data_IF_795194026748
#
_entry.id   IF_795194026748
#
_cell.length_a   1.000
_cell.length_b   1.000
_cell.length_c   1.000
_cell.angle_alpha   90.00
_cell.angle_beta   90.00
_cell.angle_gamma   90.00
#
_symmetry.space_group_name_H-M   'P 1'
#
loop_
_entity.id
_entity.type
_entity.pdbx_description
1 polymer ?
#
# COMPACT_ATOMS: atom_id res chain seq x y z
N UNK A 1 -8.42 -71.22 34.59
CA UNK A 1 -8.01 -71.38 32.71
C UNK A 1 -8.04 -69.80 32.08
N UNK A 2 -6.75 -69.30 32.21
CA UNK A 2 -6.89 -67.89 31.19
C UNK A 2 -6.67 -67.95 29.95
N UNK A 3 -7.89 -67.47 29.62
CA UNK A 3 -8.27 -67.81 27.71
C UNK A 3 -6.91 -66.74 26.86
N UNK A 4 -5.88 -67.42 26.46
CA UNK A 4 -4.99 -66.31 26.00
C UNK A 4 -5.38 -65.55 25.03
N UNK A 5 -5.37 -64.14 24.82
CA UNK A 5 -5.55 -63.50 23.71
C UNK A 5 -4.91 -63.60 22.48
N UNK A 6 -5.53 -63.99 21.42
CA UNK A 6 -5.06 -63.79 20.03
C UNK A 6 -5.71 -62.56 18.94
N UNK A 7 -4.53 -61.93 18.19
CA UNK A 7 -5.34 -60.70 16.73
C UNK A 7 -5.36 -60.00 17.38
N UNK A 8 -6.68 -58.99 17.36
CA UNK A 8 -7.07 -58.09 17.59
C UNK A 8 -7.96 -57.59 19.11
N UNK A 9 -7.88 -56.73 19.86
CA UNK A 9 -8.30 -56.55 21.33
C UNK A 9 -9.21 -55.24 21.51
N UNK A 10 -10.53 -56.07 21.81
CA UNK A 10 -11.35 -54.80 21.72
C UNK A 10 -11.63 -54.33 23.67
N UNK A 11 -11.63 -53.23 23.55
CA UNK A 11 -12.25 -52.31 24.87
C UNK A 11 -14.36 -52.85 24.65
N UNK A 12 -14.41 -52.37 26.16
CA UNK A 12 -16.13 -52.21 26.43
C UNK A 12 -16.97 -51.81 24.78
N UNK A 13 -16.57 -51.03 24.90
CA UNK A 13 -17.22 -50.12 23.36
C UNK A 13 -17.26 -50.79 22.29
N UNK A 14 -16.12 -51.92 21.85
CA UNK A 14 -15.75 -52.26 21.07
C UNK A 14 -14.67 -52.22 19.95
N UNK A 15 -14.04 -50.93 20.84
CA UNK A 15 -12.86 -50.18 20.25
C UNK A 15 -11.48 -50.98 20.08
N UNK A 16 -10.93 -51.14 19.11
CA UNK A 16 -9.62 -52.37 18.85
C UNK A 16 -8.60 -50.85 20.01
N UNK A 17 -8.33 -51.82 20.99
CA UNK A 17 -7.11 -51.42 21.84
C UNK A 17 -5.67 -51.84 21.78
N UNK A 18 -5.52 -53.22 21.74
CA UNK A 18 -3.94 -53.72 21.72
C UNK A 18 -4.08 -54.76 20.72
N UNK A 19 -2.85 -55.53 20.51
CA UNK A 19 -2.75 -56.56 19.42
C UNK A 19 -1.63 -57.77 20.06
N UNK A 20 -2.26 -59.27 19.52
CA UNK A 20 -1.84 -59.97 20.12
C UNK A 20 -0.93 -60.85 19.42
N UNK A 21 -0.20 -61.70 19.19
CA UNK A 21 0.61 -62.58 17.80
C UNK A 21 -0.38 -63.84 18.04
N UNK A 22 -0.45 -64.22 16.91
CA UNK A 22 -1.73 -65.04 15.92
C UNK A 22 -1.14 -66.53 16.89
N UNK A 23 0.30 -66.93 17.06
CA UNK A 23 0.61 -67.95 17.06
C UNK A 23 0.56 -67.72 18.83
N UNK A 24 1.45 -67.07 19.29
CA UNK A 24 1.97 -67.38 20.69
C UNK A 24 1.37 -66.04 21.78
N UNK A 25 0.86 -65.08 21.03
CA UNK A 25 -0.53 -64.91 22.11
C UNK A 25 0.36 -63.59 22.78
N UNK A 26 1.93 -63.14 22.57
CA UNK A 26 2.40 -62.16 23.10
C UNK A 26 2.10 -60.47 22.45
N UNK A 27 1.86 -59.94 23.42
CA UNK A 27 1.56 -58.19 23.49
C UNK A 27 2.34 -57.58 22.59
N UNK A 28 2.05 -56.81 21.38
CA UNK A 28 2.64 -56.31 20.70
C UNK A 28 2.72 -54.71 20.73
N UNK A 29 3.91 -54.25 21.04
CA UNK A 29 4.08 -53.08 21.11
C UNK A 29 5.00 -52.54 19.71
N UNK A 30 5.34 -51.14 19.82
CA UNK A 30 5.88 -50.13 19.02
C UNK A 30 4.98 -49.84 17.44
N UNK A 31 6.26 -50.02 16.20
CA UNK A 31 4.96 -49.55 14.86
C UNK A 31 4.80 -51.35 14.50
N UNK A 32 3.90 -51.37 13.73
CA UNK A 32 3.41 -52.35 13.24
C UNK A 32 2.68 -52.18 11.67
N UNK A 33 3.13 -52.69 10.68
CA UNK A 33 2.21 -52.78 9.33
C UNK A 33 1.70 -53.99 9.05
N UNK A 34 0.37 -53.83 9.04
CA UNK A 34 -0.21 -54.83 8.35
C UNK A 34 -0.34 -55.12 6.90
N UNK A 35 -0.88 -56.57 6.07
CA UNK A 35 -0.31 -56.97 4.92
C UNK A 35 -0.96 -55.87 3.62
N UNK A 36 -1.71 -55.02 4.52
CA UNK A 36 -2.52 -53.93 3.28
C UNK A 36 -1.67 -52.87 3.33
N UNK A 37 -0.23 -52.79 3.73
CA UNK A 37 0.23 -51.34 4.77
C UNK A 37 0.28 -50.31 5.56
N UNK A 38 -1.26 -50.86 6.13
CA UNK A 38 -1.69 -49.68 7.15
C UNK A 38 -0.37 -50.61 8.18
N UNK A 39 -0.03 -48.82 8.92
CA UNK A 39 0.97 -48.89 10.19
C UNK A 39 0.13 -48.57 11.32
N UNK A 40 0.29 -49.03 12.50
CA UNK A 40 -0.20 -48.71 13.69
C UNK A 40 0.97 -48.57 14.67
N UNK A 41 1.12 -47.89 15.93
CA UNK A 41 1.70 -47.83 16.86
C UNK A 41 0.80 -48.44 17.67
N UNK A 42 1.63 -49.30 18.82
CA UNK A 42 1.41 -49.89 20.52
C UNK A 42 2.39 -49.33 21.33
N UNK A 43 1.60 -48.61 22.08
CA UNK A 43 2.90 -47.86 23.95
C UNK A 43 3.84 -49.33 24.17
N UNK A 44 4.93 -48.85 24.33
CA UNK A 44 6.07 -49.89 24.66
C UNK A 44 5.35 -50.39 26.21
N UNK A 45 4.83 -49.67 27.14
CA UNK A 45 5.00 -49.77 28.30
C UNK A 45 3.68 -51.12 28.29
N UNK A 46 2.44 -50.57 28.02
CA UNK A 46 0.72 -50.59 28.24
C UNK A 46 0.74 -51.40 26.66
N UNK A 47 1.38 -51.29 25.89
CA UNK A 47 0.70 -52.26 24.56
C UNK A 47 -0.54 -51.22 24.15
N UNK A 48 -1.33 -50.17 24.56
CA UNK A 48 -2.07 -49.65 23.92
C UNK A 48 -1.80 -48.79 22.88
N UNK A 49 -2.66 -49.35 21.88
CA UNK A 49 -2.77 -48.61 20.33
C UNK A 49 -2.77 -46.83 20.48
N UNK A 50 -1.71 -46.45 20.13
CA UNK A 50 -1.56 -45.07 19.93
C UNK A 50 -3.06 -44.07 18.87
N UNK A 51 -3.16 -43.38 19.09
CA UNK A 51 -4.03 -42.19 18.36
C UNK A 51 -3.72 -40.91 18.66
N UNK A 52 -4.05 -39.84 17.34
CA UNK A 52 -3.46 -39.19 17.86
C UNK A 52 -2.16 -38.59 17.27
N UNK A 53 -1.35 -37.87 17.65
CA UNK A 53 -0.10 -37.71 18.12
C UNK A 53 0.93 -38.24 18.77
N UNK A 54 2.12 -38.89 18.16
CA UNK A 54 2.96 -39.33 18.36
C UNK A 54 4.33 -38.37 18.63
N UNK A 55 5.04 -38.29 19.66
CA UNK A 55 6.58 -37.79 19.40
C UNK A 55 7.57 -39.43 20.02
N UNK A 56 8.44 -39.67 18.56
CA UNK A 56 9.29 -40.78 19.41
C UNK A 56 10.40 -40.04 20.01
N UNK A 57 11.31 -40.83 20.73
CA UNK A 57 12.33 -40.77 21.21
C UNK A 57 13.82 -40.07 20.76
N UNK A 58 13.72 -39.92 19.10
CA UNK A 58 14.66 -38.93 18.42
C UNK A 58 13.75 -37.93 17.73
N UNK A 59 12.72 -37.17 18.95
CA UNK A 59 12.15 -36.38 18.65
C UNK A 59 10.96 -35.99 16.98
N UNK A 60 10.56 -37.31 16.36
CA UNK A 60 10.41 -37.39 14.96
C UNK A 60 8.59 -37.33 15.48
N UNK A 61 7.85 -36.65 15.09
CA UNK A 61 6.51 -36.48 14.98
C UNK A 61 5.55 -37.17 13.95
N UNK A 62 4.80 -37.83 14.81
CA UNK A 62 3.94 -38.84 13.76
C UNK A 62 2.31 -38.53 14.22
N UNK A 63 1.22 -38.75 13.15
CA UNK A 63 0.19 -38.88 13.47
C UNK A 63 -1.08 -40.22 13.47
N UNK A 64 -1.74 -40.67 14.17
CA UNK A 64 -2.84 -41.70 13.97
C UNK A 64 -4.15 -41.37 13.98
N UNK A 65 -4.71 -41.45 12.72
CA UNK A 65 -6.63 -41.19 12.80
C UNK A 65 -6.84 -42.24 14.33
N UNK A 66 -7.76 -41.18 14.86
CA UNK A 66 -8.51 -41.66 16.06
C UNK A 66 -9.77 -42.33 15.85
N UNK A 67 -9.79 -42.38 14.38
CA UNK A 67 -10.79 -43.50 14.71
C UNK A 67 -10.03 -44.78 14.06
N UNK A 68 -9.29 -45.32 13.57
CA UNK A 68 -8.87 -46.41 12.66
C UNK A 68 -7.20 -46.88 13.66
N UNK A 69 -6.85 -45.75 14.26
CA UNK A 69 -5.57 -45.86 14.94
C UNK A 69 -4.49 -46.23 13.39
N UNK A 70 -4.28 -45.66 12.00
CA UNK A 70 -3.75 -46.00 11.22
C UNK A 70 -2.85 -44.52 10.72
N UNK A 71 -1.51 -44.91 10.96
CA UNK A 71 -0.83 -43.46 10.71
C UNK A 71 -1.02 -42.71 9.40
N UNK A 72 -0.83 -41.50 9.59
CA UNK A 72 -0.99 -40.97 8.42
C UNK A 72 0.30 -40.78 7.35
N UNK A 73 -0.07 -40.91 6.18
CA UNK A 73 1.20 -40.63 4.91
C UNK A 73 0.66 -39.37 3.96
N UNK A 74 1.38 -38.76 3.53
CA UNK A 74 0.60 -38.25 2.37
C UNK A 74 0.23 -36.54 3.20
N UNK A 75 -0.78 -35.85 2.70
CA UNK A 75 -1.77 -35.09 3.00
C UNK A 75 -2.80 -35.36 3.51
N UNK A 76 -2.23 -34.65 5.11
CA UNK A 76 -3.82 -34.09 6.13
C UNK A 76 -3.87 -32.90 6.26
N UNK A 77 -5.63 -32.73 6.44
CA UNK A 77 -6.06 -31.49 6.59
C UNK A 77 -6.54 -31.07 8.00
N UNK A 78 -6.89 -30.56 9.26
CA UNK A 78 -7.67 -30.30 10.07
C UNK A 78 -9.16 -29.74 10.05
N UNK A 79 -9.82 -29.26 10.33
CA UNK A 79 -11.10 -28.56 10.71
C UNK A 79 -10.55 -27.32 10.38
N UNK A 80 -9.53 -26.77 10.32
CA UNK A 80 -8.96 -25.61 10.34
C UNK A 80 -9.10 -25.20 9.16
N UNK A 81 -8.91 -26.08 8.32
CA UNK A 81 -8.69 -26.42 6.58
C UNK A 81 -6.88 -26.19 6.77
N UNK A 82 -6.20 -26.15 7.74
CA UNK A 82 -4.22 -25.69 8.25
C UNK A 82 -4.34 -27.22 7.48
N UNK A 83 -2.89 -27.36 6.25
CA UNK A 83 -2.31 -28.84 6.21
C UNK A 83 -1.06 -29.13 6.44
N UNK A 84 -0.65 -30.74 6.71
CA UNK A 84 0.38 -30.98 7.02
C UNK A 84 0.51 -31.95 6.01
N UNK A 85 1.97 -32.22 5.91
CA UNK A 85 2.69 -33.93 4.67
C UNK A 85 3.49 -34.44 5.78
N UNK A 86 2.70 -36.05 5.59
CA UNK A 86 3.37 -37.04 6.45
C UNK A 86 4.31 -37.50 5.20
N UNK A 87 5.79 -38.19 5.77
CA UNK A 87 6.40 -38.93 4.66
C UNK A 87 6.00 -40.26 4.27
N UNK A 88 5.68 -40.40 2.97
CA UNK A 88 5.18 -41.67 2.16
C UNK A 88 5.81 -42.80 2.95
N UNK A 89 7.30 -42.98 2.76
CA UNK A 89 8.14 -43.88 3.27
C UNK A 89 7.78 -44.06 4.65
N UNK A 90 7.77 -43.05 5.35
CA UNK A 90 8.42 -43.55 6.76
C UNK A 90 7.04 -43.13 7.72
N UNK A 91 5.98 -41.76 7.55
CA UNK A 91 5.26 -41.33 8.27
C UNK A 91 5.39 -40.41 9.13
N UNK A 92 6.77 -40.01 8.64
CA UNK A 92 7.11 -38.58 9.91
C UNK A 92 6.77 -37.73 9.35
N UNK A 93 5.73 -36.38 10.42
CA UNK A 93 5.64 -35.67 10.49
C UNK A 93 6.98 -34.31 9.16
N UNK A 94 6.74 -33.53 8.07
CA UNK A 94 7.90 -32.85 7.07
C UNK A 94 7.42 -31.41 7.53
N UNK A 95 8.72 -30.71 8.05
CA UNK A 95 8.80 -29.63 8.56
C UNK A 95 9.92 -28.78 7.81
N UNK A 96 10.03 -27.33 7.35
CA UNK A 96 10.88 -27.03 6.89
C UNK A 96 10.55 -27.06 5.38
N UNK A 97 11.37 -26.60 4.56
CA UNK A 97 11.50 -26.74 3.09
C UNK A 97 11.44 -28.35 2.80
N UNK A 98 10.17 -28.04 1.91
CA UNK A 98 9.79 -29.55 1.15
C UNK A 98 9.76 -29.43 -0.73
N UNK A 99 10.98 -29.87 -1.60
CA UNK A 99 10.62 -29.85 -2.80
C UNK A 99 10.01 -31.25 -3.36
N UNK A 100 9.38 -31.23 -4.04
CA UNK A 100 8.43 -31.96 -4.64
C UNK A 100 9.26 -32.88 -6.06
N UNK A 101 8.97 -33.92 -6.19
CA UNK A 101 9.05 -34.79 -7.31
C UNK A 101 8.96 -33.52 -8.69
N UNK A 102 8.03 -32.69 -8.72
CA UNK A 102 8.07 -31.94 -9.91
C UNK A 102 8.60 -30.54 -9.65
N UNK A 103 9.52 -30.46 -8.67
CA UNK A 103 10.46 -29.27 -8.45
C UNK A 103 9.62 -28.19 -7.23
N UNK A 104 8.24 -28.18 -7.20
CA UNK A 104 7.96 -27.01 -6.52
C UNK A 104 8.12 -27.31 -4.89
N UNK A 105 8.33 -26.07 -4.09
CA UNK A 105 8.71 -25.84 -3.21
C UNK A 105 7.64 -25.50 -2.17
N UNK A 106 7.69 -26.17 -0.95
CA UNK A 106 6.75 -25.43 -0.35
C UNK A 106 7.86 -25.46 1.41
N UNK A 107 6.85 -25.06 2.28
CA UNK A 107 7.37 -24.81 3.35
C UNK A 107 6.53 -25.30 4.68
N UNK A 108 6.99 -26.06 5.66
CA UNK A 108 5.97 -26.32 6.65
C UNK A 108 6.69 -26.33 7.80
N UNK A 109 5.91 -25.23 9.05
CA UNK A 109 6.27 -24.51 9.86
C UNK A 109 7.01 -25.65 10.81
N UNK A 110 8.41 -25.23 11.52
CA UNK A 110 9.09 -26.25 12.39
C UNK A 110 8.57 -26.82 13.33
N UNK A 111 7.58 -25.77 14.09
CA UNK A 111 7.27 -26.49 15.42
C UNK A 111 6.51 -27.19 15.44
N UNK A 112 4.79 -27.18 14.27
CA UNK A 112 3.71 -27.79 14.49
C UNK A 112 3.40 -28.37 12.75
N UNK A 113 4.47 -28.51 12.24
CA UNK A 113 4.44 -28.88 10.54
C UNK A 113 3.57 -28.74 9.45
N UNK A 114 2.49 -27.15 10.12
CA UNK A 114 1.51 -26.65 8.87
C UNK A 114 1.88 -25.99 7.96
N UNK A 115 1.45 -26.25 6.57
CA UNK A 115 2.13 -25.41 5.67
C UNK A 115 1.48 -24.00 5.44
N UNK A 116 2.83 -23.70 5.41
CA UNK A 116 2.82 -21.61 4.45
C UNK A 116 1.84 -21.23 3.52
N UNK A 117 1.09 -20.87 3.82
CA UNK A 117 0.22 -19.91 2.24
C UNK A 117 0.07 -18.16 2.71
N UNK A 118 0.32 -17.66 1.63
CA UNK A 118 0.41 -16.37 1.83
C UNK A 118 1.70 -15.92 1.68
N UNK A 119 1.94 -14.59 2.15
CA UNK A 119 3.18 -13.89 2.68
C UNK A 119 3.39 -14.74 3.96
N UNK A 120 4.91 -15.11 4.01
CA UNK A 120 5.07 -15.52 5.27
C UNK A 120 6.59 -15.36 5.01
N UNK A 121 7.40 -15.17 6.68
CA UNK A 121 8.51 -14.94 6.63
C UNK A 121 9.01 -16.28 7.10
N UNK A 122 10.82 -16.53 6.39
CA UNK A 122 11.68 -17.83 6.75
C UNK A 122 12.95 -17.42 7.06
N UNK A 123 13.13 -17.59 8.22
CA UNK A 123 14.26 -16.48 8.59
C UNK A 123 14.44 -15.15 8.41
N UNK A 124 14.83 -14.53 7.65
CA UNK A 124 15.01 -13.24 7.85
C UNK A 124 14.48 -12.84 6.01
N UNK A 125 13.77 -13.99 4.98
CA UNK A 125 13.50 -13.30 3.93
C UNK A 125 11.71 -13.72 3.86
N UNK A 126 11.35 -12.66 3.00
CA UNK A 126 9.74 -13.14 2.83
C UNK A 126 9.65 -13.51 1.92
N UNK A 127 8.44 -15.04 1.76
CA UNK A 127 8.35 -15.75 0.28
C UNK A 127 6.69 -15.20 0.19
N UNK A 128 6.33 -15.73 -0.89
CA UNK A 128 4.74 -16.08 -1.03
C UNK A 128 4.26 -17.33 -1.53
N UNK A 129 3.63 -17.85 -0.60
CA UNK A 129 3.19 -19.10 -0.98
C UNK A 129 1.63 -19.33 -1.67
N UNK A 130 1.36 -20.08 -2.61
CA UNK A 130 0.03 -19.74 -3.18
C UNK A 130 -1.04 -20.10 -2.04
N UNK A 131 -1.67 -20.04 -2.14
CA UNK A 131 -3.25 -19.65 -0.93
C UNK A 131 -3.50 -21.13 -1.27
N UNK A 132 -3.62 -21.32 -2.45
CA UNK A 132 -4.61 -23.05 -2.74
C UNK A 132 -3.43 -24.03 -2.34
N UNK A 133 -2.31 -23.65 -3.06
CA UNK A 133 -1.47 -24.86 -3.15
C UNK A 133 -0.34 -25.31 -2.12
N UNK A 134 0.23 -23.74 -1.25
CA UNK A 134 1.29 -23.46 -0.96
C UNK A 134 2.32 -24.03 -1.76
N UNK A 135 2.13 -24.10 -2.87
CA UNK A 135 4.01 -23.68 -3.91
C UNK A 135 4.39 -22.33 -3.55
N UNK A 136 5.62 -22.06 -3.54
CA UNK A 136 6.34 -21.28 -3.76
C UNK A 136 6.19 -20.60 -4.68
N UNK A 137 5.90 -18.81 -4.69
CA UNK A 137 5.89 -18.17 -5.86
C UNK A 137 7.51 -17.86 -5.98
N UNK A 138 7.49 -17.86 -7.34
CA UNK A 138 9.28 -17.38 -7.97
C UNK A 138 9.17 -17.10 -9.32
N UNK A 139 7.99 -15.90 -10.00
CA UNK A 139 7.95 -15.60 -10.76
C UNK A 139 8.39 -14.18 -11.43
N UNK A 140 9.21 -13.58 -10.42
CA UNK A 140 9.24 -12.30 -10.47
C UNK A 140 8.07 -11.13 -10.27
N UNK A 141 8.09 -10.22 -10.67
CA UNK A 141 6.49 -9.49 -10.22
C UNK A 141 5.42 -10.05 -9.48
N UNK A 142 4.87 -9.92 -8.15
CA UNK A 142 3.55 -10.28 -7.90
C UNK A 142 3.09 -9.46 -6.97
N UNK A 143 1.65 -9.02 -6.96
CA UNK A 143 0.88 -8.70 -6.00
C UNK A 143 0.37 -9.52 -4.71
N UNK A 144 0.53 -9.23 -3.83
CA UNK A 144 -0.26 -9.77 -2.61
C UNK A 144 -1.03 -8.24 -1.42
N UNK A 145 -2.64 -8.81 -1.45
CA UNK A 145 -3.49 -7.22 -1.64
C UNK A 145 -3.40 -6.01 -2.51
N UNK A 146 -2.79 -4.93 -2.08
CA UNK A 146 -2.61 -4.03 -2.81
C UNK A 146 -1.38 -3.86 -2.84
N UNK A 147 -0.49 -4.45 -2.85
CA UNK A 147 1.09 -4.16 -2.75
C UNK A 147 1.89 -4.99 -3.21
N UNK A 148 2.67 -4.11 -4.11
CA UNK A 148 3.57 -5.31 -5.37
C UNK A 148 5.00 -5.55 -4.91
N UNK A 149 5.51 -6.85 -5.09
CA UNK A 149 6.30 -7.67 -4.79
C UNK A 149 7.03 -7.59 -6.12
N UNK A 150 8.58 -8.27 -5.52
CA UNK A 150 9.29 -9.22 -6.81
C UNK A 150 9.98 -10.28 -6.33
N UNK A 151 9.64 -11.60 -6.37
CA UNK A 151 9.64 -12.74 -6.07
C UNK A 151 10.77 -13.36 -7.04
N UNK A 152 12.13 -13.26 -6.45
CA UNK A 152 13.46 -13.93 -7.79
C UNK A 152 13.31 -14.90 -8.16
N UNK A 153 12.98 -15.33 -9.49
CA UNK A 153 13.08 -16.83 -10.00
C UNK A 153 13.82 -17.86 -9.89
N UNK A 154 14.94 -17.31 -9.00
CA UNK A 154 15.87 -18.65 -8.65
C UNK A 154 15.57 -19.06 -7.40
N UNK A 155 15.50 -18.22 -6.28
CA UNK A 155 14.97 -18.47 -4.75
C UNK A 155 13.84 -18.12 -4.23
N UNK A 156 13.03 -17.15 -4.80
CA UNK A 156 11.44 -17.57 -4.69
C UNK A 156 11.65 -16.14 -3.61
N UNK A 157 12.79 -15.66 -2.88
CA UNK A 157 13.12 -14.36 -1.68
C UNK A 157 12.57 -12.99 -2.50
N UNK A 158 11.54 -12.28 -1.62
CA UNK A 158 11.32 -11.24 -2.12
C UNK A 158 12.33 -10.17 -2.01
N UNK A 159 12.24 -9.49 -3.20
CA UNK A 159 13.89 -8.69 -3.22
C UNK A 159 13.55 -7.61 -2.60
N UNK A 160 14.58 -7.07 -1.80
CA UNK A 160 14.71 -5.87 -0.68
C UNK A 160 15.66 -4.63 -1.82
N UNK A 161 16.07 -3.89 -1.50
CA UNK A 161 16.16 -2.68 -1.93
C UNK A 161 16.31 -2.59 -3.80
N UNK A 162 17.16 -2.12 -4.03
CA UNK A 162 17.46 -1.86 -5.57
C UNK A 162 17.53 -3.07 -6.44
N UNK A 163 16.52 -3.04 -7.81
CA UNK A 163 16.49 -4.24 -8.30
C UNK A 163 16.73 -3.32 -9.98
N UNK A 164 17.52 -3.75 -10.89
CA UNK A 164 17.40 -3.31 -12.40
C UNK A 164 17.29 -4.39 -13.23
N UNK A 165 16.59 -4.19 -13.89
CA UNK A 165 15.20 -5.26 -15.00
C UNK A 165 15.04 -4.54 -16.04
N UNK A 166 15.40 -4.78 -17.21
CA UNK A 166 15.41 -4.63 -18.41
C UNK A 166 15.84 -3.03 -18.87
N UNK A 167 16.77 -2.76 -18.08
CA UNK A 167 16.93 -0.91 -18.08
C UNK A 167 16.56 -0.63 -17.11
N UNK A 168 15.57 -0.86 -16.51
CA UNK A 168 14.53 0.33 -15.35
C UNK A 168 15.07 -0.48 -14.00
N UNK A 169 14.93 0.82 -13.46
CA UNK A 169 15.25 0.43 -11.65
C UNK A 169 14.06 0.55 -11.36
N UNK A 170 14.07 -0.20 -9.57
CA UNK A 170 12.93 -0.25 -9.02
C UNK A 170 13.72 -0.09 -7.50
N UNK A 171 13.26 -0.16 -6.67
CA UNK A 171 13.53 0.24 -5.42
C UNK A 171 12.35 -1.04 -4.41
N UNK A 172 12.77 -1.60 -2.99
CA UNK A 172 12.10 -2.35 -2.51
C UNK A 172 12.27 -1.92 -1.01
N UNK A 173 11.30 -1.73 0.01
CA UNK A 173 11.29 -1.29 1.20
C UNK A 173 11.79 -3.13 2.26
N UNK A 174 12.45 -2.92 3.32
CA UNK A 174 12.69 -3.99 4.36
C UNK A 174 11.68 -4.84 4.20
N UNK A 175 10.39 -4.58 4.04
CA UNK A 175 9.47 -5.78 3.94
C UNK A 175 9.29 -6.32 2.20
N UNK A 176 10.25 -6.08 1.54
CA UNK A 176 10.08 -6.54 -0.17
C UNK A 176 8.75 -5.55 -0.47
N UNK A 177 8.16 -4.86 -0.30
CA UNK A 177 6.95 -4.01 -1.17
C UNK A 177 7.80 -2.64 -1.92
N UNK A 178 7.16 -2.96 -3.37
CA UNK A 178 7.94 -2.01 -4.43
C UNK A 178 7.36 -0.60 -4.29
N UNK A 179 8.46 0.38 -3.91
CA UNK A 179 8.02 1.78 -4.03
C UNK A 179 7.39 2.32 -5.23
N UNK A 180 5.93 2.85 -5.56
CA UNK A 180 5.77 3.06 -6.55
C UNK A 180 4.54 4.42 -6.18
N UNK A 181 4.35 5.03 -6.94
CA UNK A 181 3.68 6.77 -7.12
C UNK A 181 4.60 7.53 -5.48
N UNK A 182 5.29 6.99 -5.85
CA UNK A 182 5.90 8.47 -4.32
C UNK A 182 7.40 8.85 -4.87
N UNK A 183 8.12 9.57 -3.95
CA UNK A 183 9.41 9.91 -4.39
C UNK A 183 9.60 9.65 -2.53
N UNK A 184 11.13 9.00 -2.81
CA UNK A 184 11.94 8.76 -1.92
C UNK A 184 13.89 9.25 -1.89
N UNK A 185 14.33 9.39 -0.64
CA UNK A 185 15.47 9.56 -0.70
C UNK A 185 16.42 8.43 -0.31
N UNK A 186 17.26 7.62 -1.10
CA UNK A 186 17.50 6.34 -0.62
C UNK A 186 19.30 6.88 -0.64
N UNK A 187 20.00 6.55 -0.11
CA UNK A 187 21.38 6.65 -0.05
C UNK A 187 21.51 8.18 -0.16
N UNK A 188 20.79 9.19 -0.21
CA UNK A 188 20.88 10.54 0.31
C UNK A 188 20.93 10.88 -1.33
N UNK A 189 20.54 10.38 -2.05
CA UNK A 189 20.18 10.89 -3.68
C UNK A 189 18.09 10.51 -3.86
N UNK A 190 17.25 11.65 -3.89
CA UNK A 190 16.27 11.24 -3.82
C UNK A 190 16.12 10.99 -5.46
N UNK A 191 14.78 9.75 -5.54
CA UNK A 191 14.42 9.38 -6.96
C UNK A 191 12.94 9.38 -6.49
N UNK A 192 12.08 9.84 -7.92
CA UNK A 192 11.24 9.77 -8.43
C UNK A 192 10.73 8.00 -8.38
N UNK A 193 9.53 7.75 -8.37
CA UNK A 193 8.40 6.02 -8.84
C UNK A 193 7.22 6.60 -9.41
N UNK A 194 7.58 5.94 -10.56
CA UNK A 194 6.01 6.33 -11.01
C UNK A 194 5.09 5.28 -10.59
N UNK A 195 4.14 4.66 -11.29
CA UNK A 195 2.78 4.46 -11.04
C UNK A 195 3.20 2.48 -11.34
N UNK A 196 4.22 2.71 -11.84
CA UNK A 196 4.61 1.28 -12.28
C UNK A 196 6.11 0.56 -11.30
N UNK A 197 6.18 1.39 -10.49
CA UNK A 197 7.76 1.82 -9.72
C UNK A 197 8.70 1.60 -10.44
N UNK A 198 9.09 2.51 -11.82
CA UNK A 198 10.47 2.87 -11.97
C UNK A 198 11.14 3.73 -11.55
N UNK A 199 12.02 3.43 -11.09
CA UNK A 199 12.95 5.27 -10.81
C UNK A 199 13.83 5.65 -11.76
N UNK A 200 13.03 6.91 -11.39
CA UNK A 200 14.15 8.09 -12.27
C UNK A 200 14.77 8.97 -11.12
N UNK A 201 16.26 9.10 -11.63
CA UNK A 201 16.40 9.79 -10.48
C UNK A 201 16.35 11.62 -11.12
N UNK A 202 15.36 12.15 -9.75
CA UNK A 202 15.25 13.54 -9.74
C UNK A 202 16.25 14.44 -9.83
N UNK A 203 17.09 15.41 -10.58
CA UNK A 203 17.92 16.26 -10.50
C UNK A 203 17.24 17.71 -9.70
N UNK A 204 17.02 17.00 -8.60
CA UNK A 204 16.38 17.97 -7.43
C UNK A 204 17.50 19.00 -6.61
N UNK A 205 18.06 20.12 -7.50
CA UNK A 205 18.62 20.91 -6.48
C UNK A 205 17.72 21.47 -5.73
N UNK A 206 15.82 21.67 -6.09
CA UNK A 206 15.45 22.85 -5.63
C UNK A 206 14.44 22.37 -4.31
N UNK A 207 14.30 21.33 -3.90
CA UNK A 207 13.25 20.51 -2.69
C UNK A 207 14.26 19.28 -1.69
N UNK A 208 13.72 19.49 -0.63
CA UNK A 208 13.75 18.28 0.26
C UNK A 208 12.51 17.61 0.96
N UNK A 209 12.63 16.90 1.44
CA UNK A 209 11.28 16.22 2.41
C UNK A 209 11.96 16.34 4.08
N UNK A 210 10.64 17.31 4.15
CA UNK A 210 10.56 17.44 5.74
C UNK A 210 9.33 16.70 6.28
N UNK A 211 9.67 15.90 6.96
CA UNK A 211 8.40 15.21 7.35
C UNK A 211 7.11 15.29 6.55
N UNK A 212 6.24 15.87 7.11
CA UNK A 212 5.16 15.42 5.88
C UNK A 212 4.68 16.58 4.80
N UNK A 213 5.86 17.99 4.37
CA UNK A 213 5.52 18.53 3.81
C UNK A 213 6.97 17.87 2.54
N UNK A 214 6.91 19.05 1.70
CA UNK A 214 7.91 18.94 0.88
C UNK A 214 8.76 20.66 1.10
N UNK A 215 10.00 20.57 1.56
CA UNK A 215 10.40 22.23 1.57
C UNK A 215 11.40 22.18 0.27
N UNK A 216 10.16 23.46 -0.71
CA UNK A 216 11.01 24.21 -2.03
C UNK A 216 11.79 25.57 -1.53
N UNK A 217 12.95 25.57 -1.86
CA UNK A 217 13.47 27.06 -2.32
C UNK A 217 12.74 27.95 -3.67
N UNK A 218 12.13 29.31 -2.53
CA UNK A 218 11.52 30.52 -3.85
C UNK A 218 12.52 30.86 -4.41
N UNK A 219 13.52 30.95 -5.41
CA UNK A 219 14.94 32.08 -5.54
C UNK A 219 14.41 33.61 -5.88
N UNK A 220 13.02 33.52 -6.14
CA UNK A 220 12.90 35.08 -6.15
C UNK A 220 12.26 35.70 -4.71
N UNK A 221 11.84 34.72 -4.46
CA UNK A 221 11.63 35.33 -2.70
C UNK A 221 12.91 35.89 -1.73
N UNK A 222 13.52 34.63 -2.17
CA UNK A 222 14.73 34.34 -1.44
C UNK A 222 14.62 33.47 -0.03
N UNK A 223 13.81 32.65 0.36
CA UNK A 223 13.20 32.13 1.31
C UNK A 223 12.48 30.71 0.61
N UNK A 224 12.59 29.69 1.78
CA UNK A 224 11.97 28.34 1.62
C UNK A 224 10.62 28.10 2.06
N UNK A 225 9.44 27.66 1.63
CA UNK A 225 8.24 27.55 1.68
C UNK A 225 7.95 25.67 1.78
N UNK A 226 7.14 25.38 2.44
CA UNK A 226 6.74 24.13 2.80
C UNK A 226 5.02 23.75 1.62
N UNK A 227 5.28 22.51 0.99
CA UNK A 227 4.36 22.32 -0.23
C UNK A 227 3.95 20.85 0.84
N UNK A 228 2.59 20.91 -0.03
CA UNK A 228 1.85 19.59 0.00
C UNK A 228 2.73 18.08 -0.17
N UNK A 229 2.78 16.91 0.21
CA UNK A 229 3.66 15.74 -0.46
C UNK A 229 2.94 15.42 -1.78
N UNK A 230 1.63 15.99 -2.06
CA UNK A 230 1.08 15.87 -3.85
C UNK A 230 1.69 17.07 -4.54
N UNK A 231 2.57 17.61 -4.21
CA UNK A 231 3.66 18.46 -4.84
C UNK A 231 4.56 17.76 -5.63
N UNK A 232 5.10 16.61 -5.25
CA UNK A 232 5.90 15.93 -5.45
C UNK A 232 5.15 14.13 -6.52
N UNK A 233 3.88 14.31 -5.73
CA UNK A 233 3.24 13.07 -6.43
C UNK A 233 2.58 12.91 -7.33
N UNK A 234 1.89 14.65 -7.79
CA UNK A 234 1.08 14.19 -8.79
C UNK A 234 1.60 14.51 -10.08
N UNK A 235 1.80 13.94 -11.15
CA UNK A 235 2.52 13.49 -12.34
C UNK A 235 2.69 15.16 -12.91
N UNK A 236 4.28 15.20 -13.37
CA UNK A 236 4.28 16.85 -13.92
C UNK A 236 4.35 18.21 -13.06
N UNK A 237 4.28 18.01 -11.86
CA UNK A 237 3.96 19.28 -11.10
C UNK A 237 5.59 19.37 -10.51
N UNK A 238 6.07 18.25 -9.92
CA UNK A 238 7.40 18.76 -9.25
C UNK A 238 8.71 19.09 -10.25
N UNK A 239 8.58 18.51 -11.99
CA UNK A 239 9.49 18.76 -12.74
C UNK A 239 8.73 19.96 -13.82
N UNK A 240 7.59 20.40 -13.73
CA UNK A 240 7.48 21.29 -14.54
C UNK A 240 6.69 21.26 -15.61
N UNK A 241 6.45 19.57 -16.24
CA UNK A 241 5.78 19.35 -17.52
C UNK A 241 4.57 19.93 -17.24
N UNK A 242 3.43 19.79 -16.37
CA UNK A 242 1.94 20.49 -16.35
C UNK A 242 2.57 21.68 -16.16
N UNK A 243 1.70 22.36 -17.47
CA UNK A 243 1.82 24.19 -17.59
C UNK A 243 1.03 24.81 -16.32
N UNK A 244 1.43 25.93 -16.53
CA UNK A 244 0.81 26.66 -15.58
C UNK A 244 -0.38 27.10 -15.76
N UNK A 245 -0.76 27.25 -17.38
CA UNK A 245 -2.40 26.86 -17.77
C UNK A 245 -3.02 25.63 -17.47
N UNK A 246 -2.25 24.62 -17.53
CA UNK A 246 -2.67 23.65 -17.51
C UNK A 246 -3.19 23.51 -15.60
N UNK A 247 -2.24 23.41 -14.89
CA UNK A 247 -2.57 23.72 -13.55
C UNK A 247 -3.75 24.60 -12.85
N UNK A 248 -3.84 25.65 -13.62
CA UNK A 248 -4.70 26.98 -13.27
C UNK A 248 -5.78 26.51 -13.72
N UNK A 249 -5.78 25.99 -14.98
CA UNK A 249 -7.59 25.15 -15.59
C UNK A 249 -7.81 24.07 -14.59
N UNK A 250 -7.32 23.35 -14.18
CA UNK A 250 -7.28 22.19 -13.02
C UNK A 250 -7.97 22.68 -11.87
N UNK A 251 -7.32 24.05 -11.28
CA UNK A 251 -7.88 24.26 -10.03
C UNK A 251 -8.98 24.97 -10.14
N UNK A 252 -9.23 25.63 -11.38
CA UNK A 252 -10.44 26.53 -11.39
C UNK A 252 -11.10 25.16 -11.40
N UNK A 253 -11.45 24.45 -12.26
CA UNK A 253 -12.30 23.63 -12.13
C UNK A 253 -12.65 22.51 -10.92
N UNK A 254 -11.85 22.87 -10.69
CA UNK A 254 -11.90 21.31 -8.82
C UNK A 254 -12.56 22.48 -7.96
N UNK A 255 -12.25 23.86 -7.82
CA UNK A 255 -12.61 24.57 -6.89
C UNK A 255 -13.86 25.26 -6.97
N UNK A 256 -14.18 25.53 -8.39
CA UNK A 256 -15.65 26.48 -8.83
C UNK A 256 -16.18 26.24 -10.20
N UNK A 257 -16.22 24.37 -10.46
CA UNK A 257 -16.88 24.15 -11.29
C UNK A 257 -18.18 24.48 -11.69
N UNK A 258 -18.99 24.59 -10.68
CA UNK A 258 -20.28 24.52 -10.28
C UNK A 258 -20.29 26.64 -10.63
N UNK A 259 -19.58 27.37 -10.55
CA UNK A 259 -19.03 28.45 -10.17
C UNK A 259 -19.62 29.40 -11.64
N UNK A 260 -19.71 28.44 -12.72
CA UNK A 260 -19.31 29.21 -14.27
C UNK A 260 -18.17 29.90 -14.47
N UNK A 261 -18.09 29.95 -15.35
CA UNK A 261 -16.67 30.80 -16.27
C UNK A 261 -16.41 32.15 -15.10
N UNK A 262 -17.07 33.12 -14.45
CA UNK A 262 -16.65 34.18 -13.87
C UNK A 262 -15.78 34.14 -12.75
N UNK A 263 -16.82 32.88 -11.54
CA UNK A 263 -16.53 31.91 -10.46
C UNK A 263 -14.97 31.65 -10.85
N UNK A 264 -14.60 31.01 -11.68
CA UNK A 264 -13.58 30.09 -12.19
C UNK A 264 -12.18 31.20 -12.52
N UNK A 265 -12.72 31.97 -13.01
CA UNK A 265 -11.75 32.95 -13.25
C UNK A 265 -11.25 33.93 -12.13
N UNK A 266 -12.22 34.09 -11.16
CA UNK A 266 -11.65 34.76 -9.57
C UNK A 266 -11.09 33.74 -9.07
N UNK A 267 -10.87 32.80 -9.19
CA UNK A 267 -10.54 31.71 -8.40
C UNK A 267 -9.29 31.81 -9.27
N UNK A 268 -9.03 31.68 -10.30
CA UNK A 268 -7.49 31.78 -10.39
C UNK A 268 -6.67 32.96 -10.38
N UNK A 269 -7.63 34.09 -10.37
CA UNK A 269 -7.18 35.92 -10.02
C UNK A 269 -6.02 35.34 -8.59
N UNK A 270 -7.05 34.42 -7.50
CA UNK A 270 -6.56 34.54 -6.19
C UNK A 270 -5.09 33.69 -6.19
N UNK A 271 -5.29 32.88 -7.21
CA UNK A 271 -4.11 32.03 -7.44
C UNK A 271 -2.86 33.02 -7.98
N UNK A 272 -3.17 33.65 -8.33
CA UNK A 272 -2.16 34.72 -9.45
C UNK A 272 -1.91 35.88 -8.44
N UNK A 273 -2.99 36.35 -7.88
CA UNK A 273 -2.56 37.76 -7.38
C UNK A 273 -1.62 37.20 -6.02
N UNK A 274 -1.49 35.77 -5.10
CA UNK A 274 -0.66 35.27 -4.70
C UNK A 274 0.73 35.41 -4.77
N UNK A 275 1.17 35.46 -5.95
CA UNK A 275 2.38 35.30 -7.01
C UNK A 275 3.36 36.76 -6.70
N UNK A 276 2.52 37.65 -6.33
CA UNK A 276 3.14 38.83 -6.34
C UNK A 276 2.60 39.73 -5.13
N UNK A 277 2.40 38.92 -3.70
CA UNK A 277 2.50 38.79 -2.72
C UNK A 277 3.89 40.09 -2.03
N UNK A 278 3.51 41.08 -1.91
CA UNK A 278 4.65 42.00 -1.01
C UNK A 278 5.06 41.38 -0.02
N UNK A 279 4.43 40.88 0.73
CA UNK A 279 4.84 40.57 2.16
C UNK A 279 5.79 39.31 2.29
N UNK A 280 5.61 38.58 1.17
CA UNK A 280 6.24 36.97 0.51
C UNK A 280 5.57 35.92 1.53
N UNK A 281 4.76 36.41 1.85
CA UNK A 281 3.66 34.99 2.69
C UNK A 281 3.75 34.30 1.80
N UNK A 282 3.15 34.35 0.66
CA UNK A 282 3.47 33.15 -0.49
C UNK A 282 3.95 32.98 -1.46
N UNK A 283 4.38 31.99 -1.74
CA UNK A 283 5.54 31.38 -3.02
C UNK A 283 5.43 32.83 -4.16
N UNK A 284 6.51 32.98 -4.96
CA UNK A 284 6.34 33.63 -6.11
C UNK A 284 5.71 32.50 -7.63
N UNK A 285 5.34 31.17 -7.59
CA UNK A 285 5.33 30.17 -8.81
C UNK A 285 4.05 30.20 -8.58
N UNK A 286 3.01 29.39 -9.46
CA UNK A 286 1.60 28.94 -9.37
C UNK A 286 1.80 27.78 -8.59
N UNK A 287 2.75 27.05 -9.62
CA UNK A 287 2.69 25.94 -8.33
C UNK A 287 3.14 25.50 -7.50
N UNK A 288 3.77 26.41 -6.69
CA UNK A 288 4.28 26.67 -5.47
C UNK A 288 2.85 27.42 -4.38
N UNK A 289 2.15 28.14 -5.19
CA UNK A 289 0.99 28.54 -4.45
C UNK A 289 0.07 27.62 -4.09
N UNK A 290 -0.43 26.44 -4.87
CA UNK A 290 -1.30 25.72 -5.06
C UNK A 290 -1.04 24.98 -4.34
N UNK A 291 0.12 24.33 -4.07
CA UNK A 291 0.91 23.10 -3.14
C UNK A 291 1.03 23.68 -1.95
N UNK A 292 1.31 24.98 -1.70
CA UNK A 292 1.55 25.58 -0.36
C UNK A 292 0.87 24.47 0.81
N UNK A 293 1.56 23.90 1.84
CA UNK A 293 1.00 22.89 2.60
C UNK A 293 1.16 23.85 4.07
N UNK A 294 1.91 24.88 4.75
CA UNK A 294 2.04 25.26 6.01
C UNK A 294 1.05 27.00 5.64
N UNK A 295 0.16 27.32 6.17
CA UNK A 295 -0.92 26.65 5.91
C UNK A 295 -1.58 25.47 4.90
N UNK A 296 -2.35 24.80 4.66
CA UNK A 296 -2.50 24.23 3.22
C UNK A 296 -4.00 25.56 2.76
N UNK A 297 -3.46 25.57 1.41
CA UNK A 297 -3.86 26.68 0.71
C UNK A 297 -5.11 25.84 -0.14
N UNK A 298 -5.22 25.10 -1.16
CA UNK A 298 -6.37 24.53 -1.62
C UNK A 298 -6.31 23.26 -1.53
N UNK A 299 -7.56 22.99 -0.35
CA UNK A 299 -7.92 21.42 -0.53
C UNK A 299 -8.18 20.61 -1.48
N UNK A 300 -7.95 20.75 -2.98
CA UNK A 300 -8.69 20.18 -3.74
C UNK A 300 -7.12 19.34 -3.81
N UNK A 301 -5.87 19.60 -3.49
CA UNK A 301 -4.96 19.24 -3.75
C UNK A 301 -4.41 17.94 -2.96
N UNK A 302 -5.68 17.72 -1.55
CA UNK A 302 -5.51 16.38 -0.62
C UNK A 302 -6.64 15.63 -1.10
N UNK A 303 -7.56 16.10 -1.18
CA UNK A 303 -8.66 15.47 -1.72
C UNK A 303 -8.89 14.13 -2.70
N UNK A 304 -7.81 14.92 -3.59
CA UNK A 304 -7.88 14.25 -5.03
C UNK A 304 -8.55 14.67 -6.06
N UNK A 305 -9.21 15.51 -6.08
CA UNK A 305 -10.27 16.45 -6.77
C UNK A 305 -9.37 17.48 -7.62
N UNK A 306 -7.68 17.40 -7.50
CA UNK A 306 -6.99 18.35 -8.67
C UNK A 306 -6.23 16.82 -9.12
N UNK A 307 -6.07 16.13 -8.40
CA UNK A 307 -5.74 14.75 -9.36
C UNK A 307 -6.24 14.29 -11.02
N UNK A 308 -7.81 14.51 -10.06
CA UNK A 308 -8.51 13.77 -11.51
C UNK A 308 -8.43 14.88 -12.52
N UNK A 309 -8.67 16.01 -12.33
CA UNK A 309 -8.32 16.86 -13.46
C UNK A 309 -7.20 16.87 -13.92
N UNK A 310 -5.94 16.73 -13.34
CA UNK A 310 -4.65 16.69 -14.16
C UNK A 310 -4.88 14.99 -14.76
N UNK A 311 -5.46 14.48 -15.03
CA UNK A 311 -5.34 12.89 -15.31
C UNK A 311 -6.53 13.44 -16.31
N UNK A 312 -7.02 14.57 -16.58
CA UNK A 312 -8.08 15.21 -17.54
C UNK A 312 -9.63 14.97 -17.49
N UNK A 313 -9.68 13.98 -16.07
CA UNK A 313 -11.37 14.29 -16.08
C UNK A 313 -11.49 15.84 -15.21
N UNK A 314 -11.92 16.50 -16.16
CA UNK A 314 -12.82 18.00 -15.82
C UNK A 314 -14.16 17.50 -15.74
N UNK A 315 -15.15 18.35 -15.49
CA UNK A 315 -16.53 18.81 -14.75
C UNK A 315 -16.84 19.58 -16.12
N UNK A 316 -15.80 20.92 -16.81
CA UNK A 316 -15.77 21.11 -17.64
C UNK A 316 -14.92 22.49 -17.93
N UNK A 317 -14.22 21.30 -18.78
CA UNK A 317 -12.60 21.84 -19.37
C UNK A 317 -12.71 22.59 -20.13
N UNK A 318 -13.91 22.77 -20.81
CA UNK A 318 -13.47 23.95 -21.96
C UNK A 318 -13.98 25.65 -21.22
N UNK A 319 -14.67 25.45 -20.17
CA UNK A 319 -14.80 26.96 -19.36
C UNK A 319 -13.49 26.88 -18.45
N UNK A 320 -13.18 25.98 -17.96
CA UNK A 320 -12.04 25.86 -17.26
C UNK A 320 -10.96 26.69 -17.54
N UNK A 321 -10.38 26.34 -19.13
CA UNK A 321 -9.56 26.84 -19.76
C UNK A 321 -9.67 28.36 -20.16
N UNK A 322 -10.75 28.57 -20.61
CA UNK A 322 -11.19 29.95 -20.70
C UNK A 322 -11.05 30.99 -19.38
N UNK A 323 -11.40 30.09 -18.61
CA UNK A 323 -11.34 31.08 -17.48
C UNK A 323 -9.77 31.40 -16.71
N UNK A 324 -9.02 30.17 -17.09
CA UNK A 324 -7.54 30.32 -16.64
C UNK A 324 -6.46 31.46 -17.21
N UNK A 325 -7.39 31.07 -18.88
CA UNK A 325 -6.38 32.28 -19.67
C UNK A 325 -6.50 33.48 -19.47
N UNK A 326 -8.01 33.73 -19.32
CA UNK A 326 -8.79 35.20 -19.38
C UNK A 326 -7.91 35.91 -17.99
N UNK A 327 -7.85 34.92 -16.56
CA UNK A 327 -6.85 35.56 -15.50
C UNK A 327 -5.69 35.99 -15.68
N UNK A 328 -4.75 34.83 -16.67
CA UNK A 328 -3.12 34.97 -16.76
C UNK A 328 -3.40 36.26 -18.03
N UNK A 329 -4.45 36.51 -18.76
CA UNK A 329 -4.25 37.45 -19.78
C UNK A 329 -4.25 39.04 -18.78
N UNK A 330 -5.76 38.97 -18.00
CA UNK A 330 -5.86 40.28 -17.24
C UNK A 330 -4.43 40.08 -16.13
N UNK A 331 -3.89 39.57 -15.50
CA UNK A 331 -3.35 39.22 -14.50
C UNK A 331 -1.49 40.05 -15.19
N UNK A 332 -1.58 39.64 -16.59
CA UNK A 332 -0.10 39.89 -17.25
C UNK A 332 -0.08 41.20 -17.45
N UNK A 333 -1.34 42.15 -18.00
CA UNK A 333 -1.74 43.46 -18.10
C UNK A 333 -1.50 44.09 -16.94
N UNK A 334 -2.17 43.71 -16.38
CA UNK A 334 -1.72 44.26 -14.42
C UNK A 334 -0.11 44.48 -14.11
N UNK A 335 0.61 43.15 -14.15
CA UNK A 335 2.16 43.43 -13.89
C UNK A 335 2.33 44.24 -15.18
N UNK A 336 2.02 44.33 -16.35
CA UNK A 336 2.93 44.87 -17.27
C UNK A 336 2.27 46.56 -17.55
N UNK A 337 1.54 46.49 -17.32
CA UNK A 337 0.64 48.26 -17.89
C UNK A 337 -0.42 48.45 -16.57
N UNK A 338 -0.28 48.12 -15.32
CA UNK A 338 -1.23 48.40 -14.01
C UNK A 338 -2.31 48.77 -14.28
N UNK A 339 -2.79 47.90 -15.62
CA UNK A 339 -4.45 47.82 -15.74
C UNK A 339 -4.81 47.26 -14.80
N UNK A 340 -6.27 47.51 -14.27
CA UNK A 340 -7.26 47.06 -13.12
C UNK A 340 -7.77 45.95 -13.67
N UNK A 341 -7.50 44.77 -12.51
CA UNK A 341 -8.44 43.23 -12.74
C UNK A 341 -9.90 43.53 -12.46
N UNK A 342 -10.73 43.79 -13.43
CA UNK A 342 -12.21 43.61 -13.41
C UNK A 342 -12.77 42.82 -14.04
N UNK A 343 -13.60 42.34 -13.37
CA UNK A 343 -14.43 41.10 -13.57
C UNK A 343 -15.94 41.31 -13.16
N UNK A 344 -16.90 40.82 -14.03
CA UNK A 344 -18.30 41.13 -14.83
C UNK A 344 -18.65 40.24 -12.84
N UNK A 345 -19.81 40.77 -12.17
CA UNK A 345 -20.54 40.65 -11.39
C UNK A 345 -20.18 40.86 -9.68
N UNK A 346 -18.41 41.88 -10.03
CA UNK A 346 -17.82 41.59 -8.96
C UNK A 346 -18.03 43.47 -8.52
N UNK A 347 -18.20 44.10 -7.45
CA UNK A 347 -17.90 45.72 -7.22
C UNK A 347 -16.67 46.20 -7.51
N UNK A 348 -15.75 45.60 -7.25
CA UNK A 348 -14.42 45.77 -6.85
C UNK A 348 -14.01 46.27 -8.15
N UNK A 349 -13.43 47.49 -8.29
CA UNK A 349 -12.48 48.03 -9.61
C UNK A 349 -10.91 47.65 -10.10
N UNK A 350 -10.79 46.78 -8.86
CA UNK A 350 -9.17 46.21 -9.18
C UNK A 350 -9.29 44.42 -8.22
N UNK A 351 -9.63 43.56 -8.91
CA UNK A 351 -9.51 42.18 -8.36
C UNK A 351 -8.64 41.72 -7.57
N UNK A 352 -8.28 42.25 -6.48
CA UNK A 352 -6.93 42.34 -5.46
C UNK A 352 -7.11 40.95 -4.55
N UNK A 353 -7.94 40.07 -4.39
CA UNK A 353 -8.19 39.03 -3.33
C UNK A 353 -7.43 38.15 -3.86
N UNK A 354 -7.22 37.31 -2.64
CA UNK A 354 -6.09 36.21 -2.64
C UNK A 354 -6.73 35.19 -1.94
N UNK A 355 -8.03 34.87 -1.37
CA UNK A 355 -8.20 33.99 -0.45
C UNK A 355 -9.72 34.02 -0.82
N UNK A 356 -10.70 32.84 -1.07
CA UNK A 356 -11.58 32.14 -1.26
C UNK A 356 -12.12 31.22 -0.16
N UNK A 357 -13.56 30.84 0.33
CA UNK A 357 -14.49 29.94 0.86
C UNK A 357 -15.61 30.02 0.34
N UNK A 358 -16.23 29.16 1.17
CA UNK A 358 -17.82 28.74 1.34
C UNK A 358 -18.11 30.50 2.22
N UNK A 359 -19.79 30.56 1.79
CA UNK A 359 -19.72 31.88 3.12
C UNK A 359 -20.23 31.36 4.66
N UNK A 360 -20.25 29.85 4.25
CA UNK A 360 -20.68 28.96 5.61
C UNK A 360 -19.20 29.07 6.20
N UNK A 361 -18.50 28.86 6.07
CA UNK A 361 -16.95 28.97 6.26
C UNK A 361 -16.18 30.02 6.42
N UNK A 362 -16.50 30.90 5.87
CA UNK A 362 -15.78 32.47 5.97
C UNK A 362 -16.94 33.06 7.48
N UNK A 363 -18.23 32.68 7.89
CA UNK A 363 -18.59 33.23 8.72
C UNK A 363 -18.06 32.24 9.99
N UNK A 364 -17.77 31.65 10.16
CA UNK A 364 -17.05 30.48 11.03
C UNK A 364 -15.43 30.83 11.46
N UNK A 365 -14.77 31.71 10.53
CA UNK A 365 -13.64 32.69 10.77
C UNK A 365 -13.63 33.54 12.22
N UNK A 366 -12.92 33.84 13.06
CA UNK A 366 -12.92 34.62 13.72
C UNK A 366 -11.89 35.87 12.81
N UNK A 367 -12.80 36.86 12.01
CA UNK A 367 -12.28 37.66 11.23
C UNK A 367 -12.36 38.97 11.75
N UNK A 368 -12.22 39.89 11.47
CA UNK A 368 -12.23 41.69 11.80
C UNK A 368 -13.02 41.74 10.72
N UNK A 369 -14.29 41.29 10.52
CA UNK A 369 -15.21 41.77 9.20
C UNK A 369 -15.30 43.50 8.70
N UNK A 370 -15.08 44.28 9.81
CA UNK A 370 -15.68 45.46 9.70
C UNK A 370 -14.10 46.36 9.36
N UNK A 371 -13.16 46.04 9.20
CA UNK A 371 -11.86 46.02 8.63
C UNK A 371 -11.24 45.33 7.18
N UNK A 372 -12.16 44.27 7.16
CA UNK A 372 -11.67 43.47 5.76
C UNK A 372 -12.64 43.72 4.77
N UNK A 373 -11.66 43.88 3.01
CA UNK A 373 -12.08 44.03 2.35
C UNK A 373 -12.76 42.74 1.66
N UNK A 374 -14.00 42.30 1.33
CA UNK A 374 -14.20 40.99 0.95
C UNK A 374 -15.71 40.64 -0.32
N UNK A 375 -16.12 39.95 -0.69
CA UNK A 375 -17.14 40.70 -1.82
C UNK A 375 -17.47 38.93 -1.88
N UNK A 376 -18.68 39.10 -1.75
CA UNK A 376 -19.31 37.58 -2.28
C UNK A 376 -20.06 37.47 -3.36
N UNK A 377 -19.71 36.20 -4.53
CA UNK A 377 -19.60 35.66 -5.72
C UNK A 377 -20.54 34.40 -5.43
N UNK A 378 -21.66 34.09 -6.16
CA UNK A 378 -22.11 32.51 -6.16
C UNK A 378 -21.99 32.20 -4.87
N UNK A 379 -21.67 30.58 -4.86
CA UNK A 379 -21.06 29.82 -3.90
C UNK A 379 -20.00 30.49 -3.30
N UNK A 380 -18.67 31.26 -3.52
CA UNK A 380 -18.08 31.76 -2.58
C UNK A 380 -17.80 33.08 -2.46
N UNK A 381 -17.16 33.22 -0.85
CA UNK A 381 -16.38 34.64 -0.70
C UNK A 381 -14.94 35.10 -0.77
N UNK A 382 -14.65 36.17 -1.08
CA UNK A 382 -13.34 35.94 -1.65
C UNK A 382 -13.17 37.41 -1.00
N UNK A 383 -11.95 37.72 -0.74
CA UNK A 383 -11.08 38.26 0.54
C UNK A 383 -9.88 38.89 0.59
N UNK A 384 -9.33 39.59 1.10
CA UNK A 384 -7.79 40.47 0.69
C UNK A 384 -6.82 39.65 1.11
N UNK A 385 -7.33 39.37 3.38
CA UNK A 385 -6.71 38.87 4.03
C UNK A 385 -6.62 38.15 5.19
N UNK A 386 -6.12 37.50 6.23
CA UNK A 386 -6.59 37.22 7.19
C UNK A 386 -6.20 38.22 8.77
N UNK A 387 -7.71 39.15 8.59
CA UNK A 387 -7.98 40.15 9.26
C UNK A 387 -8.26 39.51 10.92
N UNK A 388 -7.66 39.44 11.99
CA UNK A 388 -8.30 38.85 13.18
C UNK A 388 -9.24 39.61 13.62
N UNK A 389 -10.30 39.38 14.71
CA UNK A 389 -11.21 40.12 15.49
C UNK A 389 -10.63 40.16 16.73
#
# INVERSE_FOLDING_TARGET
>A
TGVQLKGWAKDSSGKIVRYFTSGAGYMVTGFITDAKGNTRHFDEKTGLMTRGWLTDSQNYKYYFYSGSGVMAKGWVENKQEQKRYFSQSNGRMCTGWIKSTAGNYRYFKPSNGIMYVGLEKVDDDYYYFSKSTGVRYQKGFGTVGSKKYYFDPSDGKAKTGWLTLDGKKYYFNDAGVMLADTIAAIDGTTYRFDSNGVATKTSSDNYTIDGNYVKVYDAKNGKYYYMEKQFIQHPGIADGTVSDLDLLAAVCDAEAGDQGVIGMEAVALCVLNCTIDEYKEFPSQIRYVVYQGKPTQYAVVTDGALLKRLNGQFEDRTNAYAAAKAAMEMFNDYVNRGTKRSLPGFTTKDFNYKFFMTPAAFKAQNLNFSKLEYEQYKGHVFFVDWISG
#
